data_IF_583332424651
#
_entry.id   IF_583332424651
#
_cell.length_a   1.000
_cell.length_b   1.000
_cell.length_c   1.000
_cell.angle_alpha   90.00
_cell.angle_beta   90.00
_cell.angle_gamma   90.00
#
_symmetry.space_group_name_H-M   'P 1'
#
loop_
_entity.id
_entity.type
_entity.pdbx_description
1 polymer ?
#
# COMPACT_ATOMS: atom_id res chain seq x y z
N UNK A 1 -0.04 13.27 18.71
CA UNK A 1 0.14 11.61 18.04
C UNK A 1 1.60 12.29 17.05
N UNK A 2 2.36 10.84 17.00
CA UNK A 2 3.35 11.49 15.86
C UNK A 2 3.05 10.86 14.43
N UNK A 3 3.76 11.85 14.06
CA UNK A 3 3.68 11.64 12.39
C UNK A 3 4.67 10.40 11.81
N UNK A 4 3.60 9.15 11.01
CA UNK A 4 4.36 8.15 10.76
C UNK A 4 5.05 8.80 8.87
N UNK A 5 4.14 9.54 8.26
CA UNK A 5 4.65 10.12 7.33
C UNK A 5 3.95 11.05 6.98
N UNK A 6 5.36 12.51 6.71
CA UNK A 6 4.82 13.88 6.31
C UNK A 6 6.00 13.93 4.82
N UNK A 7 4.66 14.22 3.93
CA UNK A 7 4.72 14.72 2.51
C UNK A 7 4.98 16.15 2.87
N UNK A 8 5.64 16.79 2.00
CA UNK A 8 5.33 18.12 1.92
C UNK A 8 6.14 18.66 0.40
N UNK A 9 4.88 19.53 -0.30
CA UNK A 9 5.08 20.03 -1.82
C UNK A 9 6.12 19.05 -2.42
N UNK A 10 6.02 17.97 -2.56
CA UNK A 10 6.16 16.82 -3.36
C UNK A 10 5.46 17.02 -5.03
N UNK A 11 6.61 17.18 -6.00
CA UNK A 11 6.58 17.49 -6.97
C UNK A 11 7.27 16.47 -8.17
N UNK A 12 6.63 15.75 -8.78
CA UNK A 12 7.86 14.22 -9.62
C UNK A 12 6.98 15.01 -11.34
N UNK A 13 8.37 15.28 -11.68
CA UNK A 13 8.06 15.19 -13.36
C UNK A 13 9.08 14.43 -14.38
N UNK A 14 8.28 13.89 -15.32
CA UNK A 14 9.10 13.12 -16.55
C UNK A 14 9.14 13.73 -17.49
N UNK A 15 10.11 13.73 -18.38
CA UNK A 15 9.94 14.36 -19.63
C UNK A 15 8.88 15.49 -20.46
N UNK A 16 7.46 14.34 -20.39
CA UNK A 16 6.71 14.77 -21.27
C UNK A 16 5.33 14.71 -19.95
N UNK A 17 5.25 14.52 -19.02
CA UNK A 17 4.31 14.79 -17.89
C UNK A 17 4.72 14.99 -16.84
N UNK A 18 3.82 15.64 -15.85
CA UNK A 18 4.09 16.19 -14.14
C UNK A 18 3.16 14.85 -13.97
N UNK A 19 3.94 14.25 -13.38
CA UNK A 19 2.91 13.10 -12.37
C UNK A 19 2.55 13.14 -11.23
N UNK A 20 3.07 13.81 -10.63
CA UNK A 20 2.70 14.56 -8.85
C UNK A 20 3.09 16.40 -9.30
N UNK A 21 1.79 16.59 -8.68
CA UNK A 21 2.08 18.00 -8.25
C UNK A 21 1.77 18.77 -7.21
N UNK A 22 2.68 19.07 -6.13
CA UNK A 22 2.79 19.86 -5.15
C UNK A 22 1.89 19.54 -3.89
N UNK A 23 1.76 17.97 -4.00
CA UNK A 23 1.27 17.55 -3.37
C UNK A 23 2.20 17.03 -1.80
N UNK A 24 0.91 17.68 -0.89
CA UNK A 24 1.23 17.93 0.44
C UNK A 24 0.51 17.33 1.64
N UNK A 25 0.72 15.95 2.61
CA UNK A 25 -0.34 15.46 3.53
C UNK A 25 0.69 15.02 4.51
N UNK A 26 -0.12 14.12 5.60
CA UNK A 26 0.49 13.82 6.77
C UNK A 26 -0.57 12.20 6.66
N UNK A 27 0.74 11.80 7.65
CA UNK A 27 0.04 10.15 8.33
C UNK A 27 0.57 10.20 9.41
N UNK A 28 -0.46 10.11 10.62
CA UNK A 28 -0.15 9.84 11.98
C UNK A 28 -0.25 8.05 11.96
N UNK A 29 0.91 7.96 13.04
CA UNK A 29 0.58 6.56 13.56
C UNK A 29 -0.47 5.88 13.72
N UNK A 30 -0.32 4.93 13.26
CA UNK A 30 -2.17 3.76 13.39
C UNK A 30 -3.12 3.99 12.54
N UNK A 31 -2.99 5.33 11.96
CA UNK A 31 -3.92 5.92 10.64
C UNK A 31 -4.06 4.29 9.55
N UNK A 32 -5.35 4.47 9.25
CA UNK A 32 -5.41 3.46 7.95
C UNK A 32 -5.66 4.56 6.90
N UNK A 33 -4.49 4.99 6.31
CA UNK A 33 -4.65 5.76 4.77
C UNK A 33 -5.51 5.19 3.65
N UNK A 34 -6.25 5.33 2.64
CA UNK A 34 -6.73 5.31 1.50
C UNK A 34 -6.68 6.41 0.72
N UNK A 35 -5.41 5.65 -0.59
CA UNK A 35 -5.03 6.61 -1.50
C UNK A 35 -6.16 6.18 -2.32
N UNK A 36 -6.88 7.08 -3.01
CA UNK A 36 -8.14 6.92 -4.34
C UNK A 36 -7.31 7.80 -5.52
N UNK A 37 -7.97 7.79 -6.35
CA UNK A 37 -7.80 8.50 -8.11
C UNK A 37 -7.57 7.42 -9.16
N UNK A 38 -8.03 7.87 -10.52
CA UNK A 38 -7.98 7.07 -11.44
C UNK A 38 -6.72 6.40 -11.51
N UNK A 39 -6.35 5.58 -12.86
CA UNK A 39 -5.31 4.99 -13.42
C UNK A 39 -4.72 6.53 -13.66
N UNK A 40 -3.08 6.73 -13.80
CA UNK A 40 -2.49 7.77 -14.43
C UNK A 40 -2.45 9.20 -13.16
N UNK A 41 -3.16 8.82 -12.17
CA UNK A 41 -3.79 9.61 -11.24
C UNK A 41 -1.83 9.83 -10.41
N UNK A 42 -1.19 9.44 -10.35
CA UNK A 42 0.47 9.25 -9.89
C UNK A 42 0.05 8.44 -8.48
N UNK A 43 -0.50 7.32 -8.42
CA UNK A 43 -0.21 6.73 -7.37
C UNK A 43 0.64 5.86 -6.92
N UNK A 44 1.08 5.25 -7.86
CA UNK A 44 2.13 4.31 -8.13
C UNK A 44 3.64 5.39 -8.13
N UNK A 45 3.68 6.42 -8.34
CA UNK A 45 4.66 7.29 -8.31
C UNK A 45 4.79 7.81 -7.21
N UNK A 46 3.83 7.84 -6.71
CA UNK A 46 4.23 8.30 -5.45
C UNK A 46 4.85 7.53 -4.11
N UNK A 47 3.73 6.52 -4.44
CA UNK A 47 4.61 4.96 -4.06
C UNK A 47 6.40 4.56 -4.01
N UNK A 48 6.40 4.84 -5.50
CA UNK A 48 7.80 4.82 -5.96
C UNK A 48 8.94 5.54 -4.83
N UNK A 49 8.51 7.21 -4.90
CA UNK A 49 9.12 8.23 -4.33
C UNK A 49 9.02 8.06 -2.64
N UNK A 50 7.78 7.29 -2.31
CA UNK A 50 8.17 7.12 -0.93
C UNK A 50 9.19 5.98 -0.76
N UNK A 51 8.69 4.76 -1.23
CA UNK A 51 9.76 3.34 -0.70
C UNK A 51 11.24 4.29 -1.58
N UNK A 52 11.28 5.51 -2.09
CA UNK A 52 12.74 6.00 -2.52
C UNK A 52 13.23 4.67 -3.92
N UNK A 53 12.63 4.42 -4.92
CA UNK A 53 12.69 3.85 -5.85
C UNK A 53 12.60 5.24 -7.13
N UNK A 54 11.94 6.00 -6.95
CA UNK A 54 12.16 7.31 -7.51
C UNK A 54 12.77 8.03 -6.68
N UNK A 55 13.82 9.03 -6.92
CA UNK A 55 15.09 9.95 -6.42
C UNK A 55 14.63 11.28 -7.26
N UNK A 56 13.74 11.58 -8.34
CA UNK A 56 13.40 12.42 -9.18
C UNK A 56 12.72 13.26 -8.76
N UNK A 57 12.85 14.13 -7.80
CA UNK A 57 11.54 14.78 -7.44
C UNK A 57 12.18 15.98 -6.64
N UNK A 58 11.18 16.90 -6.46
CA UNK A 58 11.40 18.31 -5.50
C UNK A 58 10.15 18.12 -4.25
N UNK A 59 10.73 18.67 -3.32
CA UNK A 59 9.98 18.70 -2.18
C UNK A 59 10.45 17.79 -1.11
N UNK A 60 9.77 17.29 0.25
CA UNK A 60 9.80 16.21 0.82
C UNK A 60 9.06 15.20 1.28
N UNK A 61 9.91 14.41 1.65
CA UNK A 61 9.26 13.17 2.45
C UNK A 61 9.82 12.40 3.92
N UNK A 62 9.19 12.47 4.64
CA UNK A 62 9.36 11.99 5.80
C UNK A 62 9.34 10.71 6.50
N UNK A 63 10.11 9.68 6.65
CA UNK A 63 9.11 8.95 7.78
C UNK A 63 9.92 8.94 8.85
N UNK A 64 8.59 8.98 10.31
CA UNK A 64 9.31 9.14 11.55
C UNK A 64 10.17 10.61 12.04
N UNK A 65 9.44 11.64 11.28
CA UNK A 65 10.83 12.88 11.24
C UNK A 65 11.71 12.48 10.84
N UNK A 66 12.31 11.46 9.90
CA UNK A 66 13.71 11.07 9.17
C UNK A 66 13.34 11.28 7.42
N UNK A 67 14.24 12.27 6.66
CA UNK A 67 13.77 12.28 5.57
C UNK A 67 14.67 11.73 4.83
N UNK A 68 14.38 10.52 3.72
CA UNK A 68 14.48 10.01 3.05
C UNK A 68 15.45 10.18 2.04
N UNK A 69 16.12 11.56 1.59
CA UNK A 69 16.82 11.71 1.25
C UNK A 69 18.41 11.51 2.40
N UNK A 70 18.23 11.82 3.48
CA UNK A 70 19.46 12.00 4.30
C UNK A 70 19.37 10.99 5.14
N UNK A 71 18.85 9.62 4.93
CA UNK A 71 18.92 8.21 5.56
C UNK A 71 18.29 7.28 5.22
N UNK A 72 18.74 6.09 5.52
CA UNK A 72 17.85 5.26 4.24
C UNK A 72 17.30 4.13 5.59
N UNK A 73 17.68 4.66 7.13
CA UNK A 73 16.96 3.74 7.96
C UNK A 73 15.38 3.57 8.33
N UNK A 74 14.54 4.27 7.31
CA UNK A 74 13.40 4.40 7.58
C UNK A 74 12.60 3.02 6.49
N UNK A 75 13.49 2.37 5.77
CA UNK A 75 12.77 1.08 5.10
C UNK A 75 12.88 -0.30 5.96
N UNK A 76 13.47 -0.04 7.18
CA UNK A 76 13.73 -1.04 8.61
C UNK A 76 12.21 -0.98 8.95
N UNK A 77 11.24 0.32 8.93
CA UNK A 77 10.17 0.57 9.60
C UNK A 77 8.70 0.36 8.32
N UNK A 78 9.06 -0.36 6.86
CA UNK A 78 8.20 -0.55 5.79
C UNK A 78 8.06 -1.80 5.57
N UNK A 79 7.34 -2.15 5.36
CA UNK A 79 6.55 -3.62 4.53
C UNK A 79 5.86 -3.11 3.53
N UNK A 80 6.01 -3.41 2.11
CA UNK A 80 5.66 -2.92 0.98
C UNK A 80 4.95 -4.22 0.27
N UNK A 81 3.89 -3.95 -0.49
CA UNK A 81 3.03 -5.09 -1.08
C UNK A 81 3.18 -4.75 -2.29
N UNK A 82 3.43 -4.32 -3.98
CA UNK A 82 3.33 -4.23 -4.86
C UNK A 82 1.81 -4.92 -5.49
N UNK A 83 1.64 -3.76 -6.82
CA UNK A 83 0.25 -4.54 -7.17
C UNK A 83 0.12 -5.65 -7.73
N UNK A 84 1.20 -6.10 -8.56
CA UNK A 84 1.36 -7.50 -9.29
C UNK A 84 2.79 -8.05 -8.84
N UNK A 85 2.83 -8.93 -7.82
CA UNK A 85 4.05 -9.89 -7.28
C UNK A 85 4.24 -10.76 -8.57
N UNK A 86 5.13 -10.64 -9.51
CA UNK A 86 5.25 -11.53 -11.04
C UNK A 86 6.57 -12.57 -10.02
N UNK A 87 5.14 -13.92 -10.39
CA UNK A 87 6.20 -14.96 -10.56
C UNK A 87 5.63 -15.67 -11.24
N UNK A 88 6.53 -16.38 -11.98
CA UNK A 88 5.98 -17.80 -13.09
C UNK A 88 5.40 -18.45 -12.17
N UNK A 89 4.52 -19.29 -13.04
CA UNK A 89 3.47 -20.07 -12.34
C UNK A 89 4.42 -21.32 -12.15
N UNK A 90 5.65 -21.43 -12.48
CA UNK A 90 6.52 -22.30 -12.26
C UNK A 90 7.99 -22.67 -11.03
N UNK A 91 8.04 -21.31 -10.47
CA UNK A 91 8.66 -21.06 -10.04
C UNK A 91 8.90 -22.22 -8.31
N UNK A 92 10.04 -22.80 -8.17
CA UNK A 92 10.12 -23.94 -7.32
C UNK A 92 10.06 -23.32 -6.08
N UNK A 93 9.98 -22.27 -5.57
CA UNK A 93 9.42 -21.56 -4.18
C UNK A 93 8.32 -22.02 -3.44
N UNK A 94 8.76 -22.33 -2.00
CA UNK A 94 7.96 -22.67 -1.01
C UNK A 94 7.05 -21.01 -0.25
N UNK A 95 6.34 -21.11 0.21
CA UNK A 95 5.56 -20.10 1.15
C UNK A 95 6.65 -19.49 1.80
N UNK A 96 7.43 -20.61 2.52
CA UNK A 96 8.05 -20.30 3.45
C UNK A 96 9.72 -19.75 2.93
N UNK A 97 10.36 -20.08 1.87
CA UNK A 97 10.97 -19.76 1.13
C UNK A 97 10.43 -18.47 0.81
N UNK A 98 9.46 -17.91 0.14
CA UNK A 98 9.45 -16.56 -0.12
C UNK A 98 9.74 -15.53 0.37
N UNK A 99 8.50 -16.00 2.13
CA UNK A 99 8.83 -14.90 3.09
C UNK A 99 10.39 -14.55 3.89
N UNK A 100 10.77 -15.74 3.82
CA UNK A 100 12.75 -15.63 4.16
C UNK A 100 13.21 -15.53 3.34
N UNK A 101 12.93 -14.91 2.31
CA UNK A 101 13.48 -13.86 1.39
C UNK A 101 13.71 -12.07 1.51
N UNK A 102 12.48 -11.94 2.72
CA UNK A 102 12.73 -10.89 2.95
C UNK A 102 13.37 -10.75 4.15
N UNK A 103 13.65 -11.75 5.37
CA UNK A 103 13.96 -11.64 6.82
C UNK A 103 15.40 -11.23 6.58
N UNK A 104 15.65 -10.47 7.47
CA UNK A 104 17.37 -9.70 7.40
C UNK A 104 18.27 -10.38 8.50
N UNK A 105 17.50 -11.53 8.99
CA UNK A 105 18.56 -12.80 9.88
C UNK A 105 18.12 -13.93 9.56
N UNK A 106 18.49 -14.56 8.41
CA UNK A 106 18.32 -15.77 7.68
C UNK A 106 17.79 -17.06 8.94
N UNK A 107 18.56 -16.68 10.24
CA UNK A 107 18.27 -17.90 11.28
C UNK A 107 17.07 -17.67 11.96
N UNK A 108 16.09 -16.49 11.54
CA UNK A 108 15.15 -16.12 12.42
C UNK A 108 13.85 -17.10 11.70
N UNK A 109 13.62 -18.49 12.08
CA UNK A 109 12.55 -18.77 11.28
C UNK A 109 11.31 -18.63 11.80
N UNK A 110 11.07 -18.79 13.56
CA UNK A 110 10.61 -18.39 13.74
C UNK A 110 9.20 -17.10 13.97
N UNK A 111 10.05 -16.50 13.04
CA UNK A 111 9.18 -15.50 12.44
C UNK A 111 8.11 -15.76 11.31
N UNK A 112 9.00 -16.76 10.57
CA UNK A 112 7.95 -17.03 9.14
C UNK A 112 6.89 -17.72 9.99
N UNK A 113 6.80 -18.61 10.71
CA UNK A 113 5.70 -19.12 11.27
C UNK A 113 4.78 -18.02 12.18
N UNK A 114 5.25 -17.65 12.96
CA UNK A 114 4.16 -16.26 13.23
C UNK A 114 3.60 -15.36 12.60
N UNK A 115 4.20 -15.05 11.44
CA UNK A 115 3.80 -14.12 10.28
C UNK A 115 2.79 -15.20 9.28
N UNK A 116 2.96 -16.54 8.87
CA UNK A 116 1.90 -16.97 8.39
C UNK A 116 0.80 -17.61 9.87
N UNK A 117 0.90 -17.97 11.15
CA UNK A 117 -0.18 -17.76 11.87
C UNK A 117 -1.12 -16.83 12.04
N UNK A 118 -0.67 -15.25 11.99
CA UNK A 118 -1.27 -13.80 11.90
C UNK A 118 -2.19 -14.09 11.02
N UNK A 119 -1.70 -14.47 9.38
CA UNK A 119 -2.36 -14.50 8.15
C UNK A 119 -3.23 -15.57 8.05
N UNK A 120 -3.56 -16.38 8.76
CA UNK A 120 -3.94 -17.87 8.70
C UNK A 120 -3.92 -18.70 7.51
N UNK A 121 -2.42 -18.44 6.91
CA UNK A 121 -1.76 -19.81 6.15
C UNK A 121 -0.68 -20.43 6.42
N UNK A 122 -0.72 -20.75 8.03
CA UNK A 122 0.53 -21.15 8.72
C UNK A 122 0.39 -22.67 7.88
N UNK A 123 -0.29 -23.42 7.48
CA UNK A 123 -0.42 -24.54 6.95
C UNK A 123 -0.27 -24.66 5.25
N UNK A 124 -0.14 -23.47 4.55
CA UNK A 124 0.44 -23.72 3.65
C UNK A 124 2.09 -23.57 3.51
N UNK A 125 2.91 -23.53 4.65
CA UNK A 125 4.54 -23.08 5.09
C UNK A 125 5.03 -23.68 3.84
N UNK A 126 4.97 -25.12 2.92
CA UNK A 126 5.33 -26.25 2.24
C UNK A 126 4.96 -25.67 1.35
N UNK A 127 4.24 -25.43 0.85
CA UNK A 127 3.19 -25.34 -0.31
C UNK A 127 4.47 -24.51 -1.50
N UNK A 128 3.96 -24.93 -2.64
CA UNK A 128 4.20 -24.35 -3.86
C UNK A 128 3.98 -22.99 -4.00
N UNK A 129 4.08 -21.71 -4.08
CA UNK A 129 3.67 -20.64 -4.35
C UNK A 129 2.64 -20.64 -6.10
N UNK A 130 3.51 -21.59 -6.97
CA UNK A 130 2.37 -21.55 -8.12
C UNK A 130 0.96 -22.80 -7.93
N UNK A 131 0.62 -23.03 -6.87
CA UNK A 131 0.14 -23.78 -6.12
C UNK A 131 -1.39 -22.86 -5.71
N UNK A 132 -1.30 -22.03 -5.03
CA UNK A 132 -1.71 -21.35 -4.46
C UNK A 132 -3.07 -20.37 -5.11
N UNK A 133 -4.47 -19.66 -4.56
CA UNK A 133 -5.34 -19.09 -5.05
C UNK A 133 -4.77 -17.88 -4.80
N UNK A 134 -5.58 -17.05 -5.53
CA UNK A 134 -4.74 -15.54 -5.64
C UNK A 134 -5.31 -14.80 -4.02
N UNK A 135 -5.97 -15.17 -3.74
CA UNK A 135 -6.27 -14.40 -2.02
C UNK A 135 -5.34 -15.49 -1.06
N UNK A 136 -4.41 -16.32 -1.62
CA UNK A 136 -3.39 -16.69 -0.56
C UNK A 136 -2.37 -16.55 -1.23
N UNK A 137 -2.02 -16.72 -2.04
CA UNK A 137 -0.80 -16.08 -2.59
C UNK A 137 -0.50 -14.44 -2.13
N UNK A 138 -1.38 -13.64 -1.87
CA UNK A 138 -1.72 -12.03 -1.79
C UNK A 138 -1.09 -12.18 0.53
N UNK A 139 -1.82 -13.10 0.66
CA UNK A 139 -2.02 -13.22 2.09
C UNK A 139 0.27 -13.87 1.99
N UNK A 140 0.59 -14.49 1.36
CA UNK A 140 2.28 -14.70 1.57
C UNK A 140 2.67 -13.69 1.05
N UNK A 141 2.48 -12.74 0.15
CA UNK A 141 2.93 -10.87 -0.12
C UNK A 141 2.90 -10.42 1.33
N UNK A 142 1.59 -10.22 1.71
CA UNK A 142 1.47 -9.61 3.05
C UNK A 142 2.42 -10.11 4.34
N UNK A 143 2.73 -11.60 4.16
CA UNK A 143 3.56 -12.07 5.29
C UNK A 143 4.92 -11.81 5.12
N UNK A 144 5.71 -11.94 3.65
CA UNK A 144 6.87 -11.29 3.18
C UNK A 144 6.99 -9.77 3.72
N UNK A 145 5.93 -9.07 3.31
CA UNK A 145 6.02 -7.37 3.54
C UNK A 145 6.17 -7.25 5.44
N UNK A 146 5.61 -8.24 6.41
CA UNK A 146 5.49 -7.99 7.45
C UNK A 146 6.57 -8.77 8.35
N UNK A 147 7.17 -9.89 7.76
CA UNK A 147 8.10 -10.49 8.59
C UNK A 147 9.21 -10.17 9.18
N UNK A 148 9.82 -9.03 9.16
CA UNK A 148 10.26 -8.10 9.84
C UNK A 148 9.76 -7.15 10.89
N UNK A 149 8.72 -6.95 11.35
CA UNK A 149 7.88 -6.24 12.00
C UNK A 149 7.68 -5.14 11.95
N UNK A 150 7.45 -4.22 10.30
CA UNK A 150 7.37 -2.84 10.04
C UNK A 150 6.25 -2.36 11.03
N UNK A 151 6.27 -0.59 10.68
CA UNK A 151 5.49 0.59 11.69
C UNK A 151 4.48 0.42 10.89
N UNK A 152 4.55 0.64 9.29
CA UNK A 152 4.32 0.93 8.51
C UNK A 152 3.98 -0.31 7.24
N UNK A 153 2.66 -0.50 6.81
CA UNK A 153 2.52 -1.26 5.62
C UNK A 153 1.87 -0.59 4.02
N UNK A 154 2.59 -0.31 3.04
CA UNK A 154 2.17 0.25 2.20
C UNK A 154 1.82 -0.89 1.12
N UNK A 155 0.33 -0.62 0.45
CA UNK A 155 -0.47 -1.74 -0.06
C UNK A 155 -0.41 -1.00 -1.55
N UNK A 156 -0.07 -1.27 -2.96
CA UNK A 156 -0.44 -0.67 -4.25
C UNK A 156 -1.59 -1.74 -4.37
N UNK A 157 -2.75 -1.27 -4.92
CA UNK A 157 -3.71 -1.89 -5.23
C UNK A 157 -3.78 -3.48 -4.94
N UNK A 158 -4.10 -4.03 -4.18
CA UNK A 158 -3.65 -5.22 -2.90
C UNK A 158 -4.44 -6.16 -3.77
N UNK A 159 -6.05 -6.16 -3.94
CA UNK A 159 -7.13 -6.97 -4.48
C UNK A 159 -7.60 -7.11 -5.88
N UNK A 160 -6.95 -6.52 -6.59
CA UNK A 160 -6.77 -6.99 -7.69
C UNK A 160 -7.09 -8.15 -8.30
N UNK A 161 -7.97 -8.84 -9.21
CA UNK A 161 -8.09 -10.25 -9.38
C UNK A 161 -8.47 -11.36 -8.06
N UNK A 162 -9.08 -11.09 -7.06
CA UNK A 162 -9.03 -11.22 -5.85
C UNK A 162 -10.30 -11.69 -6.14
N UNK A 163 -11.10 -12.91 -5.56
CA UNK A 163 -12.67 -13.26 -5.71
C UNK A 163 -12.82 -12.78 -4.25
N UNK A 164 -14.62 -12.49 -4.28
CA UNK A 164 -14.83 -11.99 -2.85
C UNK A 164 -15.16 -12.23 -1.49
N UNK A 165 -15.06 -13.64 -1.57
CA UNK A 165 -14.71 -14.50 -0.27
C UNK A 165 -13.35 -14.22 0.53
N UNK A 166 -12.36 -14.21 -0.43
CA UNK A 166 -10.90 -13.72 -0.39
C UNK A 166 -10.74 -12.10 0.15
N UNK A 167 -11.62 -11.24 -0.48
CA UNK A 167 -11.62 -9.45 -0.54
C UNK A 167 -12.11 -9.89 1.36
N UNK A 168 -13.02 -10.21 1.84
CA UNK A 168 -13.93 -10.24 3.05
C UNK A 168 -12.61 -10.61 4.11
N UNK A 169 -12.50 -11.81 3.74
CA UNK A 169 -10.83 -12.16 4.67
C UNK A 169 -9.72 -10.91 4.68
N UNK A 170 -9.52 -10.61 3.51
CA UNK A 170 -7.96 -9.67 3.57
C UNK A 170 -8.67 -8.78 4.51
N UNK A 171 -10.01 -7.70 4.08
CA UNK A 171 -10.06 -6.71 4.81
C UNK A 171 -10.24 -6.86 6.45
N UNK A 172 -10.53 -8.26 6.87
CA UNK A 172 -10.54 -8.39 8.64
C UNK A 172 -9.41 -8.64 8.66
N UNK A 173 -8.10 -9.27 8.13
CA UNK A 173 -6.76 -9.16 8.26
C UNK A 173 -6.08 -7.87 8.60
N UNK A 174 -6.15 -6.42 7.55
CA UNK A 174 -5.75 -5.49 7.41
C UNK A 174 -6.03 -4.31 8.41
N UNK A 175 -7.57 -4.88 8.70
CA UNK A 175 -8.26 -4.27 10.19
C UNK A 175 -7.89 -4.81 11.62
N UNK A 176 -7.19 -6.32 11.53
CA UNK A 176 -6.63 -6.18 12.60
C UNK A 176 -5.25 -6.26 12.80
N UNK A 177 -4.42 -5.74 11.74
CA UNK A 177 -3.20 -5.13 11.80
C UNK A 177 -3.18 -3.84 12.28
N UNK A 178 -4.08 -3.18 11.67
CA UNK A 178 -4.21 -1.58 11.96
C UNK A 178 -4.19 -1.73 14.00
N UNK A 179 -5.74 -2.39 13.72
CA UNK A 179 -6.07 -2.34 15.58
C UNK A 179 -5.52 -2.89 16.41
N UNK A 180 -5.50 -3.94 16.24
CA UNK A 180 -4.18 -4.85 17.52
C UNK A 180 -2.99 -5.07 17.24
N UNK A 181 -2.46 -4.77 16.26
CA UNK A 181 -0.89 -4.72 16.43
C UNK A 181 -0.72 -2.85 15.93
N UNK A 182 -1.61 -2.25 15.87
CA UNK A 182 -1.12 -0.87 15.49
C UNK A 182 -0.09 -0.20 14.50
N UNK A 183 -0.38 -1.14 13.26
CA UNK A 183 0.32 -0.95 12.04
C UNK A 183 -0.17 0.31 11.01
N UNK A 184 0.50 1.52 11.11
CA UNK A 184 -0.10 2.25 10.13
C UNK A 184 0.16 1.57 8.54
N UNK A 185 -1.24 1.95 8.05
CA UNK A 185 -1.87 1.02 7.02
C UNK A 185 -2.14 2.16 5.50
N UNK A 186 -0.99 2.00 4.54
CA UNK A 186 -1.21 3.08 3.84
C UNK A 186 -1.70 2.21 2.44
N UNK A 187 -2.62 2.62 1.91
CA UNK A 187 -2.67 1.17 0.61
C UNK A 187 -3.77 2.32 -0.38
N UNK A 188 -3.01 1.63 -1.71
CA UNK A 188 -3.79 2.83 -3.17
C UNK A 188 -5.12 1.76 -3.68
N UNK A 189 -6.21 2.66 -3.84
CA UNK A 189 -7.76 1.74 -4.14
C UNK A 189 -8.07 2.06 -5.30
N UNK A 190 -8.98 2.20 -6.07
CA UNK A 190 -10.04 2.09 -6.50
C UNK A 190 -11.62 1.98 -6.42
N UNK A 191 -11.39 0.97 -5.25
CA UNK A 191 -12.49 0.97 -4.76
C UNK A 191 -12.87 1.50 -3.71
N UNK A 192 -14.22 2.37 -4.01
CA UNK A 192 -14.03 3.80 -2.87
C UNK A 192 -15.25 3.19 -1.80
N UNK A 193 -16.02 1.99 -2.04
CA UNK A 193 -16.66 1.19 -0.86
C UNK A 193 -15.92 0.64 -0.05
N UNK A 194 -14.30 -0.27 -0.35
CA UNK A 194 -13.39 -0.59 0.47
C UNK A 194 -13.09 0.58 1.05
N UNK A 195 -12.79 1.38 0.75
CA UNK A 195 -11.48 2.45 1.29
C UNK A 195 -12.80 3.11 2.66
N UNK A 196 -13.99 3.23 2.38
CA UNK A 196 -15.35 3.97 2.82
C UNK A 196 -15.06 2.73 4.57
N UNK A 197 -15.24 1.84 4.38
CA UNK A 197 -15.48 0.66 5.45
C UNK A 197 -14.27 0.46 6.15
N UNK A 198 -12.83 0.37 5.37
CA UNK A 198 -11.62 0.58 6.06
C UNK A 198 -10.62 1.32 6.48
N UNK A 199 -10.82 2.45 5.96
CA UNK A 199 -9.48 3.84 6.09
C UNK A 199 -10.29 4.35 7.23
N UNK A 200 -9.32 5.36 7.60
CA UNK A 200 -10.14 6.12 8.62
C UNK A 200 -9.85 7.45 8.08
N UNK A 201 -8.49 7.81 7.23
CA UNK A 201 -8.52 9.04 6.49
C UNK A 201 -8.45 8.23 4.86
N UNK A 202 -8.55 9.26 4.01
CA UNK A 202 -8.82 9.36 2.59
C UNK A 202 -8.04 10.35 2.13
N UNK A 203 -7.12 9.81 0.82
CA UNK A 203 -6.25 11.04 0.46
C UNK A 203 -7.09 10.92 -1.54
N UNK A 204 -7.42 12.27 -2.07
CA UNK A 204 -7.88 12.03 -3.21
C UNK A 204 -7.12 12.20 -3.95
N UNK A 205 -6.03 12.04 -5.15
CA UNK A 205 -5.37 12.17 -5.99
C UNK A 205 -5.79 12.09 -7.75
N UNK A 206 -5.03 12.99 -8.53
CA UNK A 206 -5.03 12.94 -9.53
C UNK A 206 -3.95 14.26 -9.94
N UNK A 207 -2.64 13.74 -9.88
CA UNK A 207 -1.71 14.47 -10.17
C UNK A 207 -1.56 15.46 -8.88
N UNK A 208 -2.34 16.04 -8.47
CA UNK A 208 -2.86 17.29 -7.44
C UNK A 208 -3.38 16.17 -6.56
N UNK A 209 -2.79 16.24 -4.97
CA UNK A 209 -4.13 16.20 -3.66
C UNK A 209 -5.01 17.08 -3.71
N UNK A 210 -6.35 16.83 -4.16
CA UNK A 210 -7.51 17.74 -4.21
C UNK A 210 -8.55 17.24 -2.44
N UNK A 211 -8.55 16.65 -1.90
CA UNK A 211 -8.88 16.05 -0.98
C UNK A 211 -7.95 15.34 0.20
N UNK A 212 -7.88 15.72 1.33
CA UNK A 212 -7.27 14.58 2.79
C UNK A 212 -8.00 14.76 3.39
N UNK A 213 -8.69 13.83 4.04
CA UNK A 213 -9.48 14.13 5.25
C UNK A 213 -10.45 12.67 5.87
N UNK A 214 -10.70 12.78 6.59
CA UNK A 214 -12.39 11.72 7.13
C UNK A 214 -12.98 11.27 5.93
N UNK A 215 -13.38 10.00 5.71
CA UNK A 215 -14.29 9.36 4.35
C UNK A 215 -15.64 9.95 4.84
N UNK A 216 -15.80 10.10 5.77
CA UNK A 216 -17.49 10.55 5.75
C UNK A 216 -17.33 12.49 5.59
N UNK A 217 -16.43 13.06 5.71
CA UNK A 217 -16.31 14.26 4.98
C UNK A 217 -16.12 14.22 3.07
N UNK A 218 -15.60 13.18 2.91
CA UNK A 218 -15.26 13.37 1.08
C UNK A 218 -16.67 12.61 0.71
N UNK A 219 -17.21 11.01 1.30
CA UNK A 219 -18.36 11.15 0.56
C UNK A 219 -19.67 11.60 0.91
N UNK A 220 -19.82 12.37 1.56
CA UNK A 220 -21.15 13.49 1.85
C UNK A 220 -20.94 15.07 1.19
N UNK A 221 -19.96 15.03 0.91
CA UNK A 221 -19.83 16.41 -0.11
C UNK A 221 -19.72 15.84 -1.98
N UNK A 222 -20.88 16.27 -2.24
CA UNK A 222 -21.38 15.82 -3.77
C UNK A 222 -20.44 16.29 -4.78
N UNK A 223 -19.83 17.47 -4.68
CA UNK A 223 -18.96 17.95 -5.47
C UNK A 223 -17.47 17.72 -5.31
N UNK A 224 -16.66 16.50 -4.11
CA UNK A 224 -15.59 15.87 -4.17
C UNK A 224 -15.86 14.70 -5.22
N UNK A 225 -17.19 13.94 -4.48
CA UNK A 225 -17.82 12.90 -5.26
C UNK A 225 -17.20 12.81 -7.15
N UNK A 226 -18.04 14.00 -6.94
CA UNK A 226 -18.18 14.26 -8.80
C UNK A 226 -16.84 14.41 -9.35
N UNK A 227 -16.17 15.55 -8.97
CA UNK A 227 -14.76 15.67 -9.23
C UNK A 227 -14.08 14.35 -9.38
N UNK A 228 -14.18 13.37 -8.61
CA UNK A 228 -13.41 11.86 -8.55
C UNK A 228 -13.98 11.05 -9.70
N UNK A 229 -15.45 11.26 -10.36
CA UNK A 229 -16.19 10.73 -11.13
C UNK A 229 -15.84 10.76 -12.31
N UNK A 230 -15.50 12.39 -12.52
CA UNK A 230 -15.02 13.13 -13.68
C UNK A 230 -13.69 12.60 -14.20
N UNK A 231 -12.73 12.85 -12.80
CA UNK A 231 -11.53 12.45 -13.02
C UNK A 231 -11.16 11.08 -13.91
N UNK A 232 -12.46 10.15 -13.02
CA UNK A 232 -12.01 8.92 -13.87
C UNK A 232 -12.77 8.02 -15.04
N UNK A 233 -13.75 9.16 -15.31
CA UNK A 233 -14.27 8.70 -16.50
C UNK A 233 -12.90 9.31 -17.49
N UNK A 234 -12.64 10.50 -17.32
CA UNK A 234 -11.83 10.81 -18.83
C UNK A 234 -10.64 10.02 -18.97
N UNK A 235 -10.50 9.01 -18.05
CA UNK A 235 -9.62 7.97 -18.52
C UNK A 235 -9.99 6.89 -20.08
N UNK A 236 -11.06 6.66 -19.69
CA UNK A 236 -12.17 5.92 -20.41
C UNK A 236 -12.22 6.45 -22.05
N UNK A 237 -11.71 7.96 -22.45
CA UNK A 237 -11.90 8.05 -23.71
C UNK A 237 -10.61 8.44 -23.72
N UNK A 238 -9.68 8.33 -23.44
CA UNK A 238 -8.20 8.18 -24.22
C UNK A 238 -7.49 6.84 -24.39
N UNK A 239 -8.76 5.53 -24.16
CA UNK A 239 -8.10 4.48 -24.52
C UNK A 239 -8.69 3.68 -25.48
N UNK A 240 -9.33 4.61 -26.65
CA UNK A 240 -10.09 4.62 -28.12
C UNK A 240 -9.47 5.33 -29.28
#
# INVERSE_FOLDING_TARGET
MLNAVEISNLTVKYPEVIALDDVSFVVKQGDFLGIIGPNGAGKSTLFDSMLGLNTTYTGTIKFFDEDIKKSKTYHKSIGYVPQRPEFENNFPATVSDVVRMALRKKSDDNKIDEVLQRLWIHELRNRRIGELSGGQLQRVFIAKALVNDPKILILDEPITGVDQQNIDLFFSILKELNSKHGITIIWSSHDLDAVNKLANHVACLNRTLFFHGEPEKFFSDDELVKQYSEASMQEHMHHH
#
